data_IF_109898876314
#
_entry.id   IF_109898876314
#
_cell.length_a   1.000
_cell.length_b   1.000
_cell.length_c   1.000
_cell.angle_alpha   90.00
_cell.angle_beta   90.00
_cell.angle_gamma   90.00
#
_symmetry.space_group_name_H-M   'P 1'
#
loop_
_entity.id
_entity.type
_entity.pdbx_description
1 polymer ?
#
# COMPACT_ATOMS: atom_id res chain seq x y z
N UNK A 1 0.57 -23.62 14.30
CA UNK A 1 0.59 -23.56 13.90
C UNK A 1 0.22 -22.72 13.83
N UNK A 2 0.38 -22.63 14.08
CA UNK A 2 0.16 -22.00 12.56
C UNK A 2 0.36 -21.18 12.94
N UNK A 3 0.46 -21.39 12.84
CA UNK A 3 -0.03 -20.55 12.50
C UNK A 3 0.33 -19.81 11.92
N UNK A 4 0.70 -19.37 11.73
CA UNK A 4 0.89 -18.49 10.82
C UNK A 4 0.94 -18.35 10.40
N UNK A 5 1.16 -18.25 10.42
CA UNK A 5 -0.03 -17.49 9.54
C UNK A 5 0.02 -16.76 9.29
N UNK A 6 0.06 -17.13 9.28
CA UNK A 6 -0.76 -16.00 9.22
C UNK A 6 -0.55 -14.93 9.46
N UNK A 7 0.21 -14.06 9.97
CA UNK A 7 0.95 -12.78 9.40
C UNK A 7 0.80 -11.79 8.85
N UNK A 8 1.13 -12.96 7.56
CA UNK A 8 0.86 -11.79 5.94
C UNK A 8 -0.67 -11.43 5.73
N UNK A 9 -1.64 -12.49 6.55
CA UNK A 9 -2.89 -12.03 5.95
C UNK A 9 -3.25 -11.26 7.27
N UNK A 10 -2.90 -11.05 8.20
CA UNK A 10 -3.36 -10.74 9.47
C UNK A 10 -2.85 -9.10 10.29
N UNK A 11 -2.89 -8.45 8.93
CA UNK A 11 -1.79 -6.92 9.11
C UNK A 11 -3.34 -6.57 10.29
N UNK A 12 -2.04 -5.37 11.35
CA UNK A 12 -3.12 -3.88 12.00
C UNK A 12 -4.02 -3.86 11.19
N UNK A 13 -5.12 -3.48 11.79
CA UNK A 13 -6.33 -2.76 10.99
C UNK A 13 -5.77 -1.34 10.38
N UNK A 14 -6.14 -0.88 9.43
CA UNK A 14 -5.12 0.13 8.70
C UNK A 14 -6.59 0.72 8.42
N UNK A 15 -6.57 2.09 8.90
CA UNK A 15 -7.38 3.26 8.76
C UNK A 15 -7.38 4.15 7.59
N UNK A 16 -8.12 4.63 7.01
CA UNK A 16 -8.78 5.06 6.33
C UNK A 16 -7.42 6.63 5.60
N UNK A 17 -7.30 7.02 6.88
CA UNK A 17 -7.03 8.49 7.23
C UNK A 17 -5.04 8.08 6.73
N UNK A 18 -5.38 6.62 7.64
CA UNK A 18 -3.39 6.27 7.39
C UNK A 18 -3.46 6.41 5.43
N UNK A 19 -4.38 5.60 4.77
CA UNK A 19 -4.50 5.72 3.42
C UNK A 19 -4.27 7.28 2.58
N UNK A 20 -5.00 7.86 3.19
CA UNK A 20 -4.97 9.07 2.52
C UNK A 20 -3.75 10.05 3.02
N UNK A 21 -2.93 9.64 4.39
CA UNK A 21 -1.82 10.62 4.87
C UNK A 21 -0.57 10.07 3.76
N UNK A 22 -0.60 8.73 3.32
CA UNK A 22 0.13 8.19 2.40
C UNK A 22 0.15 8.33 0.74
N UNK A 23 -1.07 8.82 0.46
CA UNK A 23 -1.44 9.46 -0.57
C UNK A 23 -0.66 10.75 -0.98
N UNK A 24 -1.40 11.25 -0.06
CA UNK A 24 -0.79 12.86 -0.04
C UNK A 24 0.98 12.72 0.48
N UNK A 25 1.57 11.73 1.15
CA UNK A 25 2.83 12.34 1.19
C UNK A 25 3.54 11.90 -0.15
N UNK A 26 3.26 10.94 -0.98
CA UNK A 26 3.92 10.13 -1.62
C UNK A 26 3.11 9.82 -2.81
N UNK A 27 2.09 10.90 -3.62
CA UNK A 27 1.49 11.08 -4.71
C UNK A 27 2.07 10.04 -6.04
N UNK A 28 1.35 9.83 -6.93
CA UNK A 28 1.33 9.25 -8.52
C UNK A 28 2.22 10.45 -9.20
N UNK A 29 3.28 10.00 -9.62
CA UNK A 29 4.10 10.90 -10.65
C UNK A 29 4.08 10.67 -11.45
N UNK A 30 4.54 11.69 -12.75
CA UNK A 30 4.76 11.43 -13.84
C UNK A 30 6.17 11.30 -14.47
N UNK A 31 6.60 10.48 -15.03
CA UNK A 31 7.71 10.23 -15.40
C UNK A 31 8.26 10.81 -16.97
N UNK A 32 8.77 11.60 -17.52
CA UNK A 32 9.40 11.75 -18.59
C UNK A 32 10.33 11.13 -19.05
N UNK A 33 10.89 10.57 -20.29
CA UNK A 33 12.10 9.94 -20.79
C UNK A 33 13.32 10.49 -19.99
N UNK A 34 13.48 11.60 -19.33
CA UNK A 34 14.42 12.33 -19.08
C UNK A 34 14.90 11.42 -17.46
N UNK A 35 13.48 10.85 -17.02
CA UNK A 35 14.03 10.99 -15.66
C UNK A 35 14.68 9.19 -15.45
N UNK A 36 15.43 9.47 -14.41
CA UNK A 36 15.98 8.52 -13.98
C UNK A 36 15.44 6.97 -13.99
N UNK A 37 16.07 5.94 -14.21
CA UNK A 37 15.62 4.72 -13.83
C UNK A 37 15.55 4.61 -12.20
N UNK A 38 16.95 5.19 -11.64
CA UNK A 38 16.59 4.26 -10.43
C UNK A 38 15.70 5.48 -9.64
N UNK A 39 15.45 6.89 -9.87
CA UNK A 39 13.93 7.37 -9.26
C UNK A 39 12.82 6.90 -9.63
N UNK A 40 12.51 6.43 -10.93
CA UNK A 40 11.43 5.57 -11.68
C UNK A 40 11.35 4.14 -10.49
N UNK A 41 11.98 3.64 -10.07
CA UNK A 41 11.83 2.57 -9.43
C UNK A 41 11.72 3.04 -7.93
N UNK A 42 12.48 3.87 -7.39
CA UNK A 42 12.23 4.11 -6.10
C UNK A 42 10.50 4.49 -5.84
N UNK A 43 10.31 5.07 -6.91
CA UNK A 43 8.54 5.88 -6.80
C UNK A 43 7.71 4.55 -7.10
N UNK A 44 8.06 3.84 -7.88
CA UNK A 44 7.45 2.64 -7.87
C UNK A 44 7.44 1.50 -6.39
N UNK A 45 8.23 1.77 -5.93
CA UNK A 45 8.20 0.71 -4.73
C UNK A 45 7.94 1.64 -3.99
N UNK A 46 7.92 2.65 -3.68
CA UNK A 46 6.61 3.25 -2.77
C UNK A 46 5.09 3.28 -3.20
N UNK A 47 4.59 3.24 -4.43
CA UNK A 47 3.44 3.17 -4.52
C UNK A 47 3.25 1.66 -4.66
N UNK A 48 4.21 0.56 -4.45
CA UNK A 48 3.79 -0.98 -4.68
C UNK A 48 3.13 -0.74 -3.21
N UNK A 49 3.76 -0.15 -1.86
CA UNK A 49 3.54 -0.16 -0.40
C UNK A 49 2.10 0.18 -0.29
N UNK A 50 1.85 1.47 -0.92
CA UNK A 50 0.69 1.88 -0.92
C UNK A 50 -0.31 0.84 -1.64
N UNK A 51 -0.05 0.77 -2.71
CA UNK A 51 -1.45 0.00 -3.26
C UNK A 51 -1.34 -1.47 -2.43
N UNK A 52 -0.37 -2.32 -1.98
CA UNK A 52 -0.52 -3.15 -0.94
C UNK A 52 -1.03 -2.48 -0.23
N UNK A 53 -0.83 -1.59 0.66
CA UNK A 53 -1.79 -1.33 2.40
C UNK A 53 -3.56 -1.07 1.57
N UNK A 54 -3.70 -0.23 0.77
CA UNK A 54 -5.27 0.01 0.14
C UNK A 54 -5.37 -1.34 -0.25
N UNK A 55 -4.86 -2.53 -0.50
CA UNK A 55 -5.63 -3.80 -0.72
C UNK A 55 -5.90 -4.44 0.09
N UNK A 56 -5.03 -4.48 1.46
CA UNK A 56 -5.35 -5.38 2.84
C UNK A 56 -6.39 -4.29 3.36
N UNK A 57 -6.80 -3.02 3.12
CA UNK A 57 -7.68 -2.12 4.21
C UNK A 57 -9.06 -2.12 3.14
N UNK A 58 -9.37 -2.84 1.97
CA UNK A 58 -10.55 -3.11 0.99
C UNK A 58 -10.79 -4.32 1.94
N UNK A 59 -10.09 -5.43 2.42
CA UNK A 59 -10.23 -6.44 2.36
C UNK A 59 -10.90 -6.53 3.97
N UNK A 60 -10.09 -5.67 4.89
CA UNK A 60 -10.53 -5.81 5.96
C UNK A 60 -11.94 -5.33 6.32
N UNK A 61 -12.33 -4.18 5.29
CA UNK A 61 -13.86 -3.53 5.58
C UNK A 61 -14.55 -4.70 5.23
N UNK A 62 -14.01 -5.51 3.94
CA UNK A 62 -14.75 -6.38 3.04
C UNK A 62 -15.85 -7.44 4.32
N UNK A 63 -14.51 -7.92 5.14
CA UNK A 63 -14.83 -8.86 6.04
C UNK A 63 -15.55 -8.16 7.28
N UNK A 64 -15.37 -7.13 7.90
CA UNK A 64 -16.43 -6.15 8.23
C UNK A 64 -17.77 -6.39 7.99
N UNK A 65 -17.91 -6.63 6.66
CA UNK A 65 -19.14 -6.17 6.15
C UNK A 65 -19.87 -7.72 6.92
N UNK A 66 -19.52 -9.07 6.67
CA UNK A 66 -19.78 -10.08 6.78
C UNK A 66 -20.50 -10.12 8.63
#
# INVERSE_FOLDING_TARGET
MVMKRNSETEYPTISKSLIEALESSYPVKDFTPASGHADLMYHYGQRSVINFLKHQYRIQNENVLR
#
